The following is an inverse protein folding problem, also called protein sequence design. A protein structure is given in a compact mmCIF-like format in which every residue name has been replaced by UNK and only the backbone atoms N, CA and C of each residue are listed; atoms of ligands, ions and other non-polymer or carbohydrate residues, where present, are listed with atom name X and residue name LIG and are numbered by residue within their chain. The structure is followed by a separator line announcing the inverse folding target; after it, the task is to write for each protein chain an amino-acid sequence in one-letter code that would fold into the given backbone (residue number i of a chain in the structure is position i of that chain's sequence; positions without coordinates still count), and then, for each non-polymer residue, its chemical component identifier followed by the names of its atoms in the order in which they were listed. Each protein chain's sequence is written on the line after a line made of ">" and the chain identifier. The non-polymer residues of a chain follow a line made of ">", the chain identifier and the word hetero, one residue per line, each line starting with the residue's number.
data_IF_085324745494
#
_entry.id   IF_085324745494
#
_cell.length_a   1.000
_cell.length_b   1.000
_cell.length_c   1.000
_cell.angle_alpha   90.00
_cell.angle_beta   90.00
_cell.angle_gamma   90.00
#
_symmetry.space_group_name_H-M   'P 1'
#
loop_
_entity.id
_entity.type
_entity.pdbx_description
1 polymer ?
#
# COMPACT_ATOMS: atom_id res chain seq x y z
N UNK A 1 44.05 -37.67 65.88
CA UNK A 1 43.64 -36.06 65.91
C UNK A 1 43.76 -35.76 64.59
N UNK A 2 44.19 -36.45 63.39
CA UNK A 2 44.54 -36.05 61.83
C UNK A 2 43.46 -36.66 60.99
N UNK A 3 42.41 -37.29 60.99
CA UNK A 3 41.24 -38.60 60.58
C UNK A 3 40.05 -37.25 60.60
N UNK A 4 40.46 -36.59 61.79
CA UNK A 4 38.55 -36.11 62.08
C UNK A 4 38.64 -34.47 61.34
N UNK A 5 40.03 -34.43 61.41
CA UNK A 5 39.99 -33.17 60.15
C UNK A 5 39.99 -33.26 58.72
N UNK A 6 40.23 -34.15 58.58
CA UNK A 6 40.33 -34.93 56.92
C UNK A 6 38.60 -35.31 56.87
N UNK A 7 38.00 -35.70 57.60
CA UNK A 7 36.77 -35.74 57.22
C UNK A 7 35.58 -34.64 57.27
N UNK A 8 36.43 -33.82 58.32
CA UNK A 8 35.04 -32.21 58.19
C UNK A 8 35.80 -31.20 56.52
N UNK A 9 36.95 -31.36 56.24
CA UNK A 9 37.37 -30.52 55.33
C UNK A 9 36.83 -31.62 54.03
N UNK A 10 36.35 -32.93 53.59
CA UNK A 10 35.93 -33.29 52.97
C UNK A 10 34.28 -32.64 52.91
N UNK A 11 33.77 -32.89 54.01
CA UNK A 11 32.31 -32.57 54.29
C UNK A 11 32.24 -30.86 53.71
N UNK A 12 33.04 -29.91 54.27
CA UNK A 12 33.42 -28.55 53.60
C UNK A 12 33.44 -28.47 52.38
N UNK A 13 34.25 -28.83 51.71
CA UNK A 13 33.92 -29.28 50.32
C UNK A 13 32.84 -29.66 49.32
N UNK A 14 32.50 -30.50 50.23
CA UNK A 14 31.08 -31.39 49.11
C UNK A 14 29.57 -30.44 49.83
N UNK A 15 30.07 -29.70 50.85
CA UNK A 15 28.76 -28.43 50.93
C UNK A 15 28.83 -27.24 49.91
N UNK A 16 30.03 -26.82 49.99
CA UNK A 16 30.34 -26.13 48.96
C UNK A 16 30.38 -26.45 47.76
N UNK A 17 30.14 -27.35 46.89
CA UNK A 17 30.18 -28.25 45.60
C UNK A 17 28.54 -28.27 45.44
N UNK A 18 28.00 -28.76 46.80
CA UNK A 18 26.30 -28.95 46.56
C UNK A 18 25.55 -27.23 46.63
N UNK A 19 26.48 -26.64 47.09
CA UNK A 19 26.19 -24.90 47.39
C UNK A 19 26.37 -24.62 45.69
N UNK A 20 27.37 -24.43 45.48
CA UNK A 20 28.07 -24.56 44.11
C UNK A 20 27.08 -24.97 42.82
N UNK A 21 26.27 -26.27 43.06
CA UNK A 21 26.02 -26.53 42.20
C UNK A 21 24.07 -26.26 42.07
N UNK A 22 24.06 -26.09 43.61
CA UNK A 22 22.79 -24.85 43.36
C UNK A 22 21.99 -23.87 42.84
N UNK A 23 23.46 -23.03 43.26
CA UNK A 23 23.44 -21.57 42.31
C UNK A 23 23.20 -21.54 41.25
N UNK A 24 23.88 -22.97 40.43
CA UNK A 24 24.25 -22.84 38.89
C UNK A 24 23.15 -23.60 38.49
N UNK A 25 22.16 -24.21 38.97
CA UNK A 25 20.50 -24.48 38.72
C UNK A 25 19.60 -23.44 38.40
N UNK A 26 20.13 -22.33 39.86
CA UNK A 26 19.27 -21.43 40.01
C UNK A 26 19.28 -20.39 38.91
N UNK A 27 20.35 -20.55 38.47
CA UNK A 27 21.09 -19.10 37.47
C UNK A 27 20.36 -20.47 36.06
N UNK A 28 19.71 -20.97 35.40
CA UNK A 28 19.13 -21.83 34.60
C UNK A 28 17.93 -21.34 34.56
N UNK A 29 17.39 -21.16 36.05
CA UNK A 29 15.98 -20.70 36.05
C UNK A 29 15.74 -19.42 35.53
N UNK A 30 16.86 -18.54 34.83
CA UNK A 30 16.53 -16.99 34.30
C UNK A 30 15.29 -16.93 33.39
N UNK A 31 13.85 -16.85 34.46
CA UNK A 31 12.60 -16.67 33.57
C UNK A 31 12.73 -15.88 31.87
N UNK A 32 13.14 -16.47 30.64
CA UNK A 32 12.95 -15.82 29.40
C UNK A 32 12.05 -15.23 29.41
N UNK A 33 12.27 -13.88 29.42
CA UNK A 33 11.17 -12.40 29.35
C UNK A 33 10.88 -12.77 28.29
N UNK A 34 9.40 -13.27 27.81
CA UNK A 34 8.48 -13.39 27.08
C UNK A 34 7.98 -11.77 26.50
N UNK A 35 7.98 -11.10 25.47
CA UNK A 35 6.84 -9.64 25.04
C UNK A 35 5.93 -10.28 24.39
N UNK A 36 4.94 -9.48 25.81
CA UNK A 36 3.48 -9.33 25.56
C UNK A 36 3.11 -8.28 24.46
N UNK A 37 2.73 -8.10 23.54
CA UNK A 37 2.44 -7.11 22.67
C UNK A 37 1.11 -7.14 22.04
N UNK A 38 0.34 -6.05 22.41
CA UNK A 38 -0.95 -5.93 21.56
C UNK A 38 -0.90 -6.17 20.47
N UNK A 39 -2.00 -6.89 19.48
CA UNK A 39 -1.90 -7.21 18.28
C UNK A 39 -1.83 -5.76 17.49
N UNK A 40 -2.64 -4.80 17.70
CA UNK A 40 -2.67 -3.74 17.11
C UNK A 40 -1.25 -3.00 16.90
N UNK A 41 -0.44 -3.14 17.78
CA UNK A 41 1.03 -2.70 18.03
C UNK A 41 1.90 -3.72 16.88
N UNK A 42 1.78 -5.09 17.00
CA UNK A 42 2.91 -5.67 16.05
C UNK A 42 3.15 -5.52 14.96
N UNK A 43 4.18 -5.37 14.38
CA UNK A 43 4.81 -5.11 13.60
C UNK A 43 4.90 -3.34 13.02
N UNK A 44 4.79 -2.42 14.27
CA UNK A 44 5.29 -0.74 14.67
C UNK A 44 5.07 -0.81 16.02
N UNK A 45 5.81 -1.94 17.22
CA UNK A 45 6.00 -1.72 18.21
C UNK A 45 7.40 -0.76 18.98
N UNK A 46 6.75 0.19 19.28
CA UNK A 46 7.81 1.33 19.65
C UNK A 46 8.77 1.21 21.34
N UNK A 47 8.49 0.68 22.37
CA UNK A 47 8.68 0.42 23.34
C UNK A 47 10.39 -0.63 23.39
N UNK A 48 11.54 0.23 23.13
CA UNK A 48 12.48 -0.22 22.96
C UNK A 48 12.97 -1.12 24.05
N UNK A 49 12.82 -0.83 25.22
CA UNK A 49 12.92 -1.17 26.84
C UNK A 49 12.89 -2.49 26.73
N UNK A 50 11.57 -2.57 26.49
CA UNK A 50 10.96 -4.37 26.72
C UNK A 50 10.97 -5.09 25.60
N UNK A 51 11.52 -4.54 24.31
CA UNK A 51 12.28 -4.71 22.78
C UNK A 51 13.31 -5.56 23.14
N UNK A 52 14.47 -4.88 24.15
CA UNK A 52 15.35 -5.21 24.72
C UNK A 52 15.75 -6.38 25.92
N UNK A 53 14.48 -6.51 26.67
CA UNK A 53 14.73 -7.11 27.71
C UNK A 53 14.20 -8.89 27.31
N UNK A 54 13.65 -8.80 25.66
CA UNK A 54 13.02 -9.84 25.17
C UNK A 54 14.12 -10.83 24.21
N UNK A 55 15.18 -9.86 24.04
CA UNK A 55 15.90 -10.49 23.27
C UNK A 55 16.54 -12.08 23.24
N UNK A 56 16.84 -12.55 22.18
CA UNK A 56 16.98 -14.06 22.73
C UNK A 56 18.47 -14.17 22.84
N UNK A 57 19.24 -14.65 23.84
CA UNK A 57 20.41 -14.80 24.62
C UNK A 57 21.85 -14.88 23.79
N UNK A 58 21.00 -15.97 23.01
CA UNK A 58 22.02 -16.40 21.85
C UNK A 58 21.77 -15.97 20.34
N UNK A 59 21.29 -15.41 20.18
CA UNK A 59 20.51 -14.40 19.10
C UNK A 59 20.31 -13.20 19.06
N UNK A 60 20.79 -12.09 19.04
CA UNK A 60 20.51 -10.74 19.25
C UNK A 60 19.52 -10.18 18.14
N UNK A 61 19.56 -10.97 16.91
CA UNK A 61 18.21 -10.40 16.14
C UNK A 61 17.14 -10.47 16.24
N UNK A 62 16.77 -11.28 17.26
CA UNK A 62 15.37 -11.91 17.13
C UNK A 62 15.30 -12.24 18.71
N UNK A 63 13.10 -12.11 18.87
CA UNK A 63 12.95 -11.61 20.75
C UNK A 63 11.88 -12.55 20.81
N UNK A 64 12.18 -13.03 21.74
CA UNK A 64 10.85 -13.86 22.15
C UNK A 64 9.19 -13.08 22.26
N UNK A 65 8.85 -13.91 21.66
CA UNK A 65 6.87 -12.99 21.57
C UNK A 65 5.69 -14.11 22.10
N UNK A 66 5.20 -13.29 22.57
CA UNK A 66 3.81 -14.40 23.49
C UNK A 66 2.79 -14.48 22.88
N UNK A 67 2.58 -15.74 21.85
CA UNK A 67 1.45 -16.11 21.60
C UNK A 67 0.01 -16.63 21.88
N UNK A 68 -0.88 -16.48 21.71
CA UNK A 68 -1.68 -17.83 21.99
C UNK A 68 -1.73 -19.05 22.08
N UNK A 69 -0.43 -19.72 21.53
CA UNK A 69 0.34 -21.06 21.39
C UNK A 69 1.31 -21.10 22.34
N UNK A 70 1.59 -20.33 22.90
CA UNK A 70 3.06 -20.37 23.52
C UNK A 70 4.03 -19.48 23.40
N UNK A 71 5.17 -19.72 23.21
CA UNK A 71 6.25 -18.14 22.77
C UNK A 71 7.03 -18.81 21.50
N UNK A 72 7.30 -18.00 20.12
CA UNK A 72 7.82 -17.67 19.28
C UNK A 72 9.19 -16.79 19.50
N UNK A 73 10.18 -17.91 18.55
CA UNK A 73 10.98 -16.12 18.42
C UNK A 73 11.31 -15.67 16.76
N UNK A 74 11.05 -14.27 17.03
CA UNK A 74 11.36 -14.20 15.64
C UNK A 74 11.70 -12.77 15.68
N UNK A 75 12.08 -12.08 14.43
CA UNK A 75 12.96 -10.93 14.30
C UNK A 75 12.44 -9.96 14.50
N UNK A 76 13.08 -8.73 15.25
CA UNK A 76 13.32 -7.73 16.02
C UNK A 76 12.38 -6.71 14.59
N UNK A 77 12.91 -7.07 13.74
CA UNK A 77 12.20 -5.86 12.65
C UNK A 77 11.15 -6.42 12.10
N UNK A 78 10.56 -7.52 12.52
CA UNK A 78 9.24 -7.84 12.07
C UNK A 78 7.98 -7.56 13.30
N UNK A 79 8.83 -7.00 14.40
CA UNK A 79 7.82 -6.88 16.00
C UNK A 79 7.75 -4.87 15.50
N UNK A 80 8.86 -4.32 15.12
CA UNK A 80 9.16 -2.92 15.77
C UNK A 80 9.36 -1.92 14.00
N UNK A 81 9.24 -3.01 13.30
CA UNK A 81 9.45 -1.94 11.66
C UNK A 81 9.21 -3.19 10.37
N UNK A 82 7.77 -4.10 10.61
CA UNK A 82 7.36 -4.77 9.46
C UNK A 82 7.20 -3.92 7.84
N UNK A 83 7.37 -2.80 8.32
CA UNK A 83 7.60 -1.60 6.84
C UNK A 83 8.23 -2.29 5.68
N UNK A 84 9.22 -2.23 6.17
CA UNK A 84 10.64 -3.00 5.73
C UNK A 84 10.47 -3.87 5.28
N UNK A 85 9.56 -5.22 5.23
CA UNK A 85 9.49 -6.39 4.89
C UNK A 85 9.86 -6.14 3.16
N UNK A 86 10.38 -7.04 2.35
CA UNK A 86 10.58 -6.98 1.36
C UNK A 86 10.30 -8.15 0.35
N UNK A 87 10.67 -9.14 0.86
CA UNK A 87 10.50 -10.19 0.03
C UNK A 87 9.13 -11.05 0.84
N UNK A 88 8.63 -12.47 -0.15
CA UNK A 88 7.55 -13.23 0.27
C UNK A 88 7.85 -14.18 1.53
N UNK A 89 9.20 -14.42 1.57
CA UNK A 89 9.57 -15.63 3.05
C UNK A 89 9.04 -14.97 4.22
N UNK A 90 10.03 -13.67 3.85
CA UNK A 90 9.46 -13.35 5.55
C UNK A 90 8.30 -12.85 5.61
N UNK A 91 7.91 -12.12 4.52
CA UNK A 91 6.37 -11.77 4.72
C UNK A 91 5.34 -12.53 5.49
N UNK A 92 5.58 -14.06 4.73
CA UNK A 92 4.85 -15.13 5.13
C UNK A 92 4.90 -15.34 6.82
N UNK A 93 6.65 -15.16 7.33
CA UNK A 93 6.83 -15.37 9.08
C UNK A 93 5.92 -14.11 9.11
N UNK A 94 6.07 -13.21 8.93
CA UNK A 94 5.76 -12.27 9.66
C UNK A 94 3.97 -12.19 10.18
N UNK A 95 3.03 -12.36 8.96
CA UNK A 95 1.47 -13.06 8.82
C UNK A 95 1.19 -13.93 9.57
N UNK A 96 2.15 -15.00 9.32
CA UNK A 96 2.17 -16.45 10.57
C UNK A 96 1.96 -16.09 11.82
N UNK A 97 3.24 -15.08 12.21
CA UNK A 97 3.22 -14.83 14.06
C UNK A 97 2.07 -13.58 13.66
N UNK A 98 1.58 -12.98 12.89
CA UNK A 98 0.56 -11.61 13.27
C UNK A 98 -0.73 -12.57 13.82
N UNK A 99 -0.94 -13.80 12.76
CA UNK A 99 -2.22 -14.19 13.31
C UNK A 99 -2.07 -15.14 14.43
N UNK A 100 -1.19 -15.70 14.85
CA UNK A 100 -0.74 -16.22 15.95
C UNK A 100 -1.03 -15.19 17.35
N UNK A 101 -0.71 -14.04 17.07
CA UNK A 101 -1.35 -13.62 18.32
C UNK A 101 -2.65 -12.87 18.13
N UNK A 102 -3.42 -12.27 16.48
CA UNK A 102 -4.59 -11.82 16.21
C UNK A 102 -5.02 -12.54 16.09
N UNK A 103 -5.30 -13.83 16.17
CA UNK A 103 -5.97 -15.11 15.58
C UNK A 103 -6.18 -15.17 13.60
N UNK A 104 -6.50 -16.67 13.00
CA UNK A 104 -6.33 -16.45 11.63
C UNK A 104 -7.05 -15.66 10.97
N UNK A 105 -6.41 -14.91 9.64
CA UNK A 105 -6.93 -14.72 8.99
C UNK A 105 -6.87 -12.79 8.84
N UNK A 106 -6.07 -12.72 10.42
CA UNK A 106 -5.91 -11.22 10.65
C UNK A 106 -5.19 -10.68 10.04
N UNK A 107 -5.33 -9.48 9.68
CA UNK A 107 -4.18 -8.28 8.95
C UNK A 107 -4.03 -7.34 9.75
N UNK A 108 -2.42 -7.00 9.93
CA UNK A 108 -2.35 -5.63 10.73
C UNK A 108 -2.45 -4.10 9.99
N UNK A 109 -2.82 -3.68 10.92
CA UNK A 109 -3.41 -1.95 10.29
C UNK A 109 -1.99 -1.47 9.63
N UNK A 110 -0.98 -1.74 9.50
CA UNK A 110 0.29 -1.36 8.60
C UNK A 110 0.34 -2.29 7.60
N UNK A 111 -0.53 -3.38 6.73
CA UNK A 111 -0.75 -4.49 6.09
C UNK A 111 -0.57 -4.00 4.56
N UNK A 112 -0.63 -2.84 3.85
CA UNK A 112 -1.02 -2.60 2.84
C UNK A 112 0.40 -1.67 2.80
N UNK A 113 1.08 -1.06 3.71
CA UNK A 113 1.86 -0.06 4.31
C UNK A 113 3.46 -0.94 4.12
N UNK A 114 3.08 -2.71 3.98
CA UNK A 114 4.46 -3.13 4.06
C UNK A 114 4.68 -3.05 2.56
N UNK A 115 6.38 -3.29 2.46
CA UNK A 115 6.57 -2.59 0.82
C UNK A 115 6.87 -4.08 0.50
N UNK A 116 6.66 -5.34 0.74
CA UNK A 116 6.41 -6.78 -0.44
C UNK A 116 5.14 -6.68 -0.98
N UNK A 117 3.70 -5.81 0.10
CA UNK A 117 2.66 -5.78 -0.74
C UNK A 117 2.79 -4.67 -1.45
N UNK A 118 2.90 -3.46 -0.70
CA UNK A 118 2.86 -2.28 -1.74
C UNK A 118 3.48 -2.50 -2.73
N UNK A 119 5.01 -3.43 -3.22
CA UNK A 119 5.47 -3.39 -4.37
C UNK A 119 4.42 -4.61 -5.52
N UNK A 120 3.86 -5.61 -5.03
CA UNK A 120 2.72 -6.79 -5.62
C UNK A 120 1.67 -5.71 -5.65
N UNK A 121 0.81 -4.72 -5.16
CA UNK A 121 0.03 -3.71 -5.54
C UNK A 121 0.31 -2.95 -6.95
N UNK A 122 1.10 -2.44 -6.67
CA UNK A 122 1.75 -1.26 -7.63
C UNK A 122 2.22 -1.99 -8.98
N UNK A 123 3.01 -3.09 -9.02
CA UNK A 123 3.34 -4.10 -10.13
C UNK A 123 2.03 -4.54 -10.87
N UNK A 124 1.04 -4.87 -10.24
CA UNK A 124 -0.47 -5.31 -10.56
C UNK A 124 -1.06 -4.28 -11.13
N UNK A 125 -1.11 -3.23 -10.61
CA UNK A 125 -1.76 -2.22 -11.13
C UNK A 125 -0.96 -1.77 -12.21
N UNK A 126 0.71 -1.48 -12.48
CA UNK A 126 1.21 -1.11 -13.94
C UNK A 126 1.05 -2.04 -15.16
N UNK A 127 0.91 -3.45 -14.58
CA UNK A 127 0.85 -4.53 -15.90
C UNK A 127 -0.34 -4.39 -16.39
N UNK A 128 -1.72 -3.56 -15.96
CA UNK A 128 -3.13 -3.44 -16.54
C UNK A 128 -2.72 -2.68 -17.17
N UNK A 129 -2.23 -1.53 -17.13
CA UNK A 129 -1.94 -0.50 -17.86
C UNK A 129 -1.41 -0.57 -19.18
N UNK A 130 -0.23 -1.15 -18.77
CA UNK A 130 0.86 -1.62 -20.63
C UNK A 130 0.05 -1.83 -21.41
N UNK A 131 -1.18 -3.00 -20.95
CA UNK A 131 -1.38 -3.36 -22.23
C UNK A 131 -3.09 -2.70 -23.05
N UNK A 132 -3.47 -1.20 -21.93
CA UNK A 132 -4.28 -0.66 -22.24
C UNK A 132 -3.95 0.78 -23.14
N UNK A 133 -2.93 0.94 -22.73
CA UNK A 133 -2.43 2.91 -23.75
C UNK A 133 -1.56 2.15 -24.32
N UNK A 134 -1.42 2.98 -25.84
CA UNK A 134 -0.45 2.86 -26.84
C UNK A 134 0.68 3.67 -26.93
N UNK A 135 0.49 4.88 -26.37
CA UNK A 135 1.62 5.88 -26.28
C UNK A 135 2.23 5.67 -25.00
N UNK A 136 3.48 6.37 -24.99
CA UNK A 136 4.75 6.32 -23.69
C UNK A 136 3.58 7.21 -22.64
N UNK A 137 3.44 8.27 -22.92
CA UNK A 137 2.55 9.53 -22.00
C UNK A 137 1.77 8.95 -21.43
N UNK A 138 0.63 7.98 -22.69
CA UNK A 138 -0.57 7.89 -21.53
C UNK A 138 -0.22 6.92 -20.49
N UNK A 139 0.75 5.52 -20.65
CA UNK A 139 1.52 4.82 -19.87
C UNK A 139 2.16 5.31 -18.80
N UNK A 140 2.90 6.06 -19.09
CA UNK A 140 3.53 6.97 -17.97
C UNK A 140 2.48 8.15 -17.03
N UNK A 141 1.39 8.17 -17.97
CA UNK A 141 0.41 9.09 -16.64
C UNK A 141 -0.72 7.93 -15.94
N UNK A 142 -0.40 7.01 -16.86
CA UNK A 142 -1.71 5.60 -15.43
C UNK A 142 -0.46 5.24 -14.54
N UNK A 143 0.97 5.06 -14.95
CA UNK A 143 1.67 4.45 -14.02
C UNK A 143 1.81 5.57 -13.02
N UNK A 144 1.97 6.88 -13.14
CA UNK A 144 1.57 7.82 -11.69
C UNK A 144 0.18 7.82 -10.98
N UNK A 145 -1.09 7.85 -11.99
CA UNK A 145 -1.84 7.56 -10.77
C UNK A 145 -1.69 6.01 -9.90
N UNK A 146 -1.38 4.73 -10.40
CA UNK A 146 -0.74 3.68 -9.60
C UNK A 146 -0.04 4.06 -8.22
N UNK A 147 0.86 4.98 -8.67
CA UNK A 147 1.62 5.45 -7.26
C UNK A 147 0.82 6.30 -6.61
N UNK A 148 0.38 7.42 -6.86
CA UNK A 148 -0.45 8.00 -6.29
C UNK A 148 -1.45 7.60 -5.64
N UNK A 149 -2.08 6.13 -5.92
CA UNK A 149 -3.30 5.47 -5.10
C UNK A 149 -2.59 4.58 -4.25
N UNK A 150 -1.70 4.04 -4.66
CA UNK A 150 -0.37 3.38 -3.31
C UNK A 150 0.09 4.27 -2.24
N UNK A 151 0.30 5.36 -2.55
CA UNK A 151 0.17 6.32 -1.67
C UNK A 151 -0.52 7.50 -1.21
N UNK A 152 -1.73 6.73 -1.41
CA UNK A 152 -3.25 7.26 -0.48
C UNK A 152 -3.27 6.33 0.00
N UNK A 153 -3.31 5.43 -0.59
CA UNK A 153 -3.74 3.90 0.80
C UNK A 153 -2.88 3.72 1.92
N UNK A 154 -1.06 4.44 1.44
CA UNK A 154 -0.51 4.72 2.60
C UNK A 154 -0.86 5.25 4.04
N UNK A 155 -1.02 6.38 3.00
CA UNK A 155 -1.82 7.94 4.40
C UNK A 155 -3.00 7.93 4.39
N UNK A 156 -3.68 7.83 3.65
CA UNK A 156 -5.14 7.75 3.62
C UNK A 156 -6.41 6.97 3.72
N UNK A 157 -7.19 6.66 4.68
CA UNK A 157 -8.06 5.59 4.56
C UNK A 157 -9.16 5.77 3.53
N UNK A 158 -9.63 4.47 3.00
CA UNK A 158 -10.26 4.62 1.74
C UNK A 158 -11.44 4.79 2.50
N UNK A 159 -12.18 5.65 2.16
CA UNK A 159 -13.86 5.88 2.79
C UNK A 159 -14.71 5.06 2.45
N UNK A 160 -15.57 4.65 2.99
CA UNK A 160 -16.14 3.45 2.99
C UNK A 160 -17.10 3.63 1.72
N UNK A 161 -17.30 4.62 1.40
CA UNK A 161 -18.24 5.18 -0.16
C UNK A 161 -17.19 6.32 -1.21
N UNK A 162 -16.04 5.66 -1.67
CA UNK A 162 -15.51 6.05 -2.64
C UNK A 162 -16.48 7.11 -3.62
N UNK A 163 -16.04 7.94 -4.56
CA UNK A 163 -16.80 8.61 -5.26
C UNK A 163 -17.26 7.64 -5.90
N UNK A 164 -18.09 7.25 -6.96
CA UNK A 164 -18.88 6.98 -7.94
C UNK A 164 -19.38 8.13 -9.04
N UNK A 165 -18.24 7.57 -10.03
CA UNK A 165 -17.93 8.93 -11.04
C UNK A 165 -19.16 8.77 -11.83
N UNK A 166 -20.40 8.18 -11.35
CA UNK A 166 -21.46 7.86 -12.29
C UNK A 166 -21.40 8.34 -13.94
N UNK A 167 -20.53 7.63 -14.43
CA UNK A 167 -20.50 7.61 -15.90
C UNK A 167 -21.01 7.43 -16.52
N UNK A 168 -21.57 8.05 -17.68
CA UNK A 168 -20.79 9.36 -18.69
C UNK A 168 -20.16 10.33 -17.92
N UNK A 169 -20.98 11.12 -16.69
CA UNK A 169 -20.68 12.30 -16.42
C UNK A 169 -19.27 12.51 -15.37
N UNK A 170 -18.23 11.52 -15.82
CA UNK A 170 -17.06 11.80 -15.12
C UNK A 170 -16.02 12.98 -16.02
N UNK A 171 -15.94 14.38 -15.39
CA UNK A 171 -15.11 15.26 -15.90
C UNK A 171 -16.11 16.38 -15.91
N UNK A 172 -17.49 16.32 -15.42
CA UNK A 172 -18.78 17.33 -15.05
C UNK A 172 -19.40 17.08 -14.44
N UNK A 173 -18.52 16.27 -13.10
CA UNK A 173 -19.51 16.10 -12.00
C UNK A 173 -19.77 17.40 -11.49
N UNK A 174 -20.88 17.71 -10.88
CA UNK A 174 -21.07 19.42 -9.74
C UNK A 174 -21.80 18.28 -8.89
N UNK A 175 -20.34 18.37 -8.17
CA UNK A 175 -20.13 17.50 -6.52
C UNK A 175 -20.56 18.59 -5.27
N UNK A 176 -21.41 18.13 -4.48
CA UNK A 176 -21.79 19.02 -3.30
C UNK A 176 -20.74 19.25 -2.13
N UNK A 177 -19.97 20.37 -1.47
CA UNK A 177 -18.81 20.53 -0.91
C UNK A 177 -18.68 19.16 0.33
N UNK A 178 -19.99 18.63 0.59
CA UNK A 178 -20.37 17.47 1.29
C UNK A 178 -20.14 16.04 1.02
N UNK A 179 -20.20 15.83 -0.14
CA UNK A 179 -19.73 15.07 -1.02
C UNK A 179 -18.31 14.76 -1.26
N UNK A 180 -17.53 16.12 -1.78
CA UNK A 180 -16.00 15.98 -1.63
C UNK A 180 -15.47 16.31 -0.62
N UNK A 181 -15.94 16.41 0.61
CA UNK A 181 -14.88 16.63 1.67
C UNK A 181 -14.73 14.66 2.24
N UNK A 182 -15.76 13.71 2.00
CA UNK A 182 -15.96 12.44 2.32
C UNK A 182 -15.18 11.85 1.42
N UNK A 183 -14.79 12.21 -0.08
CA UNK A 183 -13.91 11.45 -0.67
C UNK A 183 -12.84 11.85 -1.07
N UNK A 184 -12.22 13.27 -0.75
CA UNK A 184 -10.97 14.01 -1.14
C UNK A 184 -9.86 13.27 -0.05
N UNK A 185 -8.66 13.23 -0.97
CA UNK A 185 -7.17 12.70 -0.13
C UNK A 185 -7.12 13.95 0.62
N UNK A 186 -6.71 13.84 2.03
CA UNK A 186 -5.47 14.99 2.91
C UNK A 186 -4.09 14.38 2.27
N UNK A 187 -3.33 16.09 2.62
CA UNK A 187 -2.00 16.28 2.17
C UNK A 187 -1.25 15.36 1.80
N UNK A 188 -0.46 15.33 1.18
CA UNK A 188 0.12 16.01 -0.04
C UNK A 188 0.33 15.33 -0.80
N UNK A 189 -0.91 16.51 -1.84
CA UNK A 189 -1.00 16.23 -3.15
C UNK A 189 -1.20 18.09 -3.15
N UNK A 190 0.01 18.23 -4.77
CA UNK A 190 -0.02 19.65 -4.98
C UNK A 190 -1.34 20.18 -5.52
N UNK A 191 -1.95 19.06 -6.53
CA UNK A 191 -3.65 19.20 -6.60
C UNK A 191 -4.48 18.52 -5.68
N UNK A 192 -5.72 18.72 -5.75
CA UNK A 192 -6.68 17.95 -4.76
C UNK A 192 -6.77 16.70 -5.31
N UNK A 193 -7.10 15.52 -4.89
CA UNK A 193 -7.50 14.28 -5.01
C UNK A 193 -8.47 13.79 -4.88
N UNK A 194 -9.25 12.90 -5.36
CA UNK A 194 -10.24 11.90 -4.62
C UNK A 194 -9.96 10.64 -5.01
N UNK A 195 -11.08 10.20 -4.06
CA UNK A 195 -10.68 8.43 -4.34
C UNK A 195 -11.85 8.34 -4.84
N UNK A 196 -12.02 7.73 -5.92
CA UNK A 196 -12.73 7.42 -6.96
C UNK A 196 -12.71 5.89 -7.16
N UNK A 197 -13.91 5.46 -7.54
CA UNK A 197 -14.29 3.79 -7.96
C UNK A 197 -14.52 3.83 -9.67
N UNK A 198 -13.27 2.93 -9.61
CA UNK A 198 -12.74 2.85 -11.23
C UNK A 198 -13.76 1.60 -11.59
N UNK A 199 -14.03 1.54 -12.85
CA UNK A 199 -15.04 0.63 -13.86
C UNK A 199 -15.21 -1.02 -13.62
N UNK A 200 -13.25 -1.22 -13.02
CA UNK A 200 -13.39 -2.51 -12.45
C UNK A 200 -13.34 -3.48 -10.94
N UNK A 201 -13.54 -1.78 -10.17
CA UNK A 201 -13.82 -2.01 -9.01
C UNK A 201 -12.93 -1.50 -8.31
N UNK A 202 -11.79 -1.46 -8.40
CA UNK A 202 -10.83 -0.79 -7.82
C UNK A 202 -10.93 0.66 -7.20
N UNK A 203 -10.60 0.96 -5.83
CA UNK A 203 -10.41 2.39 -5.90
C UNK A 203 -8.78 3.24 -6.13
N UNK A 204 -8.88 4.25 -6.92
CA UNK A 204 -8.06 4.85 -7.49
C UNK A 204 -8.15 5.87 -6.88
N UNK A 205 -7.00 6.84 -7.25
CA UNK A 205 -6.56 8.16 -6.48
C UNK A 205 -6.60 9.54 -7.94
N UNK A 206 -7.61 10.20 -7.89
CA UNK A 206 -7.47 10.79 -9.27
C UNK A 206 -7.82 12.41 -9.01
N UNK A 207 -6.92 13.13 -9.78
CA UNK A 207 -7.04 14.90 -9.63
C UNK A 207 -8.30 15.40 -9.59
N UNK A 208 -9.01 15.89 -9.18
CA UNK A 208 -10.08 16.57 -8.40
C UNK A 208 -10.73 17.70 -9.93
N UNK A 209 -9.69 18.39 -10.61
CA UNK A 209 -9.84 18.99 -11.77
C UNK A 209 -10.32 18.13 -12.90
N UNK A 210 -10.12 17.07 -12.66
CA UNK A 210 -10.10 16.01 -14.14
C UNK A 210 -11.53 15.17 -13.97
N UNK A 211 -12.02 15.35 -12.66
CA UNK A 211 -13.41 14.50 -12.26
C UNK A 211 -14.40 15.86 -12.58
N UNK A 212 -14.34 16.96 -12.14
CA UNK A 212 -15.66 18.04 -12.01
C UNK A 212 -15.03 18.87 -12.93
N UNK A 213 -13.96 19.16 -14.02
CA UNK A 213 -14.03 20.41 -14.80
C UNK A 213 -13.24 19.68 -16.39
N UNK A 214 -13.22 18.99 -16.92
CA UNK A 214 -12.89 18.67 -17.85
C UNK A 214 -13.37 20.19 -19.44
N UNK A 215 -13.94 20.95 -19.15
CA UNK A 215 -14.40 22.49 -19.43
C UNK A 215 -12.92 22.92 -19.93
N UNK A 216 -12.48 22.68 -18.69
CA UNK A 216 -11.01 24.14 -18.04
C UNK A 216 -9.81 23.44 -18.92
N UNK A 217 -9.89 21.67 -19.64
CA UNK A 217 -8.75 21.21 -20.42
C UNK A 217 -8.23 22.12 -21.48
N UNK A 218 -7.06 22.45 -21.31
CA UNK A 218 -6.63 23.90 -22.24
C UNK A 218 -5.35 23.19 -23.49
N UNK A 219 -4.61 22.16 -23.30
CA UNK A 219 -3.66 21.66 -23.84
C UNK A 219 -3.89 19.86 -24.05
N UNK A 220 -2.71 19.82 -25.27
CA UNK A 220 -2.67 18.47 -25.66
C UNK A 220 -2.62 17.36 -24.51
N UNK A 221 -1.46 17.67 -23.23
CA UNK A 221 -1.04 16.72 -21.89
C UNK A 221 -2.48 16.93 -21.36
N UNK A 222 -3.17 18.09 -20.82
CA UNK A 222 -3.93 18.12 -20.50
C UNK A 222 -5.26 16.92 -20.19
N UNK A 223 -5.89 17.50 -21.98
CA UNK A 223 -6.62 16.44 -22.44
C UNK A 223 -6.61 15.01 -22.47
N UNK A 224 -5.00 14.54 -22.57
CA UNK A 224 -4.60 13.33 -22.78
C UNK A 224 -4.45 13.09 -20.82
N UNK A 225 -4.46 13.48 -20.05
CA UNK A 225 -4.58 13.32 -18.56
C UNK A 225 -5.64 13.00 -18.36
N UNK A 226 -6.79 13.88 -19.04
CA UNK A 226 -8.19 13.63 -18.73
C UNK A 226 -8.80 12.41 -19.00
N UNK A 227 -8.38 11.91 -20.58
CA UNK A 227 -8.70 11.20 -21.61
C UNK A 227 -8.08 9.53 -20.46
N UNK A 228 -6.44 9.66 -20.00
CA UNK A 228 -6.42 8.73 -19.18
C UNK A 228 -7.47 8.13 -18.07
N UNK A 229 -7.55 9.64 -17.11
CA UNK A 229 -8.27 8.98 -15.79
C UNK A 229 -10.17 8.74 -16.51
N UNK A 230 -10.17 9.47 -17.21
CA UNK A 230 -11.65 8.90 -18.00
C UNK A 230 -12.19 7.35 -18.20
N UNK A 231 -10.73 6.83 -18.99
CA UNK A 231 -9.91 5.84 -19.34
C UNK A 231 -10.62 4.26 -18.46
N UNK A 232 -9.69 4.72 -16.98
CA UNK A 232 -9.12 3.82 -16.07
C UNK A 232 -10.59 4.13 -15.26
N UNK A 233 -11.15 5.27 -15.40
CA UNK A 233 -12.57 5.31 -14.09
C UNK A 233 -13.72 4.70 -14.98
N UNK A 234 -14.28 4.79 -16.20
CA UNK A 234 -14.98 4.59 -16.65
C UNK A 234 -15.51 3.45 -17.87
N UNK A 235 -14.05 3.11 -17.83
CA UNK A 235 -13.58 1.64 -19.30
C UNK A 235 -13.83 1.92 -20.35
N UNK A 236 -14.05 3.24 -20.53
CA UNK A 236 -14.18 3.47 -22.21
C UNK A 236 -13.15 4.80 -22.40
N UNK A 237 -12.62 4.97 -23.56
CA UNK A 237 -11.49 5.62 -24.46
C UNK A 237 -11.77 6.81 -24.09
N UNK A 238 -13.35 7.40 -24.78
CA UNK A 238 -13.83 9.16 -24.56
C UNK A 238 -14.73 8.98 -23.71
N UNK A 239 -15.20 10.46 -23.83
CA UNK A 239 -16.46 10.61 -22.93
C UNK A 239 -17.25 11.11 -23.95
N UNK A 240 -18.46 10.79 -23.91
CA UNK A 240 -19.80 11.36 -25.06
C UNK A 240 -19.62 12.65 -25.18
N UNK A 241 -19.39 13.55 -24.06
CA UNK A 241 -19.61 14.51 -24.55
C UNK A 241 -17.60 15.29 -24.75
N UNK A 242 -17.33 14.37 -25.75
CA UNK A 242 -15.80 14.47 -25.82
C UNK A 242 -15.68 15.93 -26.79
N UNK A 243 -16.57 15.71 -27.75
CA UNK A 243 -16.57 17.29 -28.48
C UNK A 243 -16.91 18.19 -28.17
N UNK A 244 -17.48 18.59 -27.08
CA UNK A 244 -18.19 19.71 -26.74
C UNK A 244 -16.78 20.26 -25.71
N UNK A 245 -16.16 19.24 -24.99
CA UNK A 245 -14.38 20.45 -24.72
C UNK A 245 -14.20 21.61 -25.53
N UNK A 246 -14.14 22.67 -24.95
CA UNK A 246 -13.50 23.57 -25.71
C UNK A 246 -12.10 23.67 -26.31
N UNK A 247 -11.21 23.04 -25.71
CA UNK A 247 -10.73 22.83 -26.50
C UNK A 247 -10.07 21.80 -27.89
N UNK A 248 -11.00 20.93 -27.67
CA UNK A 248 -11.43 19.57 -28.76
C UNK A 248 -12.40 20.47 -29.81
N UNK A 249 -13.37 21.37 -29.50
CA UNK A 249 -13.39 22.27 -30.47
C UNK A 249 -13.07 23.08 -31.38
N UNK A 250 -12.10 23.99 -30.46
CA UNK A 250 -11.03 24.47 -31.29
C UNK A 250 -10.23 23.96 -32.37
N UNK A 251 -9.58 22.74 -32.30
CA UNK A 251 -8.94 21.64 -32.93
C UNK A 251 -9.70 20.83 -33.74
N UNK A 252 -10.88 20.98 -34.12
CA UNK A 252 -11.93 20.05 -34.45
C UNK A 252 -11.96 19.66 -35.82
N UNK A 253 -11.24 20.22 -36.60
CA UNK A 253 -9.88 19.48 -38.16
C UNK A 253 -9.14 18.54 -37.29
N UNK A 254 -8.44 18.71 -36.49
CA UNK A 254 -7.37 17.67 -36.22
C UNK A 254 -7.93 16.84 -35.31
N UNK A 255 -9.16 16.90 -34.44
CA UNK A 255 -9.43 15.49 -33.89
C UNK A 255 -10.62 14.44 -34.13
N UNK A 256 -10.86 15.68 -35.71
CA UNK A 256 -12.06 14.59 -36.67
C UNK A 256 -10.88 13.85 -37.49
N UNK A 257 -9.77 13.77 -38.00
CA UNK A 257 -8.99 13.34 -38.28
C UNK A 257 -9.05 11.95 -37.03
N UNK A 258 -8.00 12.53 -36.04
CA UNK A 258 -7.62 11.07 -35.27
C UNK A 258 -8.96 10.46 -34.93
N UNK A 259 -9.95 11.12 -34.53
CA UNK A 259 -10.93 9.67 -34.59
C UNK A 259 -11.50 9.05 -35.49
N UNK A 260 -11.61 9.59 -36.59
CA UNK A 260 -11.54 8.85 -37.73
C UNK A 260 -10.46 7.17 -37.91
N UNK A 261 -9.10 8.18 -38.05
CA UNK A 261 -8.29 7.26 -38.00
C UNK A 261 -7.81 5.92 -36.68
N UNK A 262 -8.13 6.68 -35.26
CA UNK A 262 -8.37 6.02 -34.42
C UNK A 262 -8.98 5.00 -34.17
N UNK A 263 -10.31 5.34 -34.11
CA UNK A 263 -12.00 4.53 -33.74
C UNK A 263 -12.61 4.02 -34.97
N UNK A 264 -12.12 4.51 -36.09
CA UNK A 264 -12.82 4.02 -37.09
C UNK A 264 -11.90 3.53 -38.58
N UNK A 265 -10.83 3.44 -37.51
CA UNK A 265 -8.95 2.73 -38.83
C UNK A 265 -9.37 3.53 -40.37
N UNK A 266 -9.86 4.58 -40.28
CA UNK A 266 -10.38 5.03 -41.85
C UNK A 266 -9.05 5.48 -42.57
N UNK A 267 -9.10 5.11 -43.46
CA UNK A 267 -7.77 5.50 -44.65
C UNK A 267 -7.95 7.15 -45.15
N UNK A 268 -9.21 6.83 -45.21
CA UNK A 268 -9.70 8.43 -45.74
C UNK A 268 -9.60 9.63 -44.88
N UNK A 269 -9.67 9.27 -43.50
CA UNK A 269 -10.08 10.32 -42.54
C UNK A 269 -9.75 11.80 -43.05
N UNK A 270 -8.17 12.47 -43.54
CA UNK A 270 -7.64 13.98 -43.68
C UNK A 270 -8.91 14.52 -44.51
N UNK A 271 -9.39 13.48 -45.87
CA UNK A 271 -9.85 14.06 -47.20
C UNK A 271 -11.69 14.34 -46.21
N UNK A 272 -12.13 13.34 -45.72
CA UNK A 272 -13.59 13.39 -45.47
C UNK A 272 -13.37 14.70 -44.18
N UNK A 273 -12.54 14.63 -43.35
CA UNK A 273 -12.20 15.85 -42.48
C UNK A 273 -12.35 17.65 -42.90
N UNK A 274 -11.67 17.26 -44.15
CA UNK A 274 -11.74 18.31 -45.04
C UNK A 274 -12.90 18.96 -45.77
N UNK A 275 -13.82 17.85 -46.35
CA UNK A 275 -15.06 17.69 -46.85
C UNK A 275 -16.09 18.24 -46.06
N UNK A 276 -15.80 18.08 -44.28
CA UNK A 276 -17.13 18.45 -43.49
C UNK A 276 -16.74 19.70 -42.61
N UNK A 277 -15.18 20.38 -43.28
CA UNK A 277 -14.86 21.45 -42.29
C UNK A 277 -14.90 22.71 -43.79
N UNK A 278 -14.51 22.04 -44.72
CA UNK A 278 -14.94 23.42 -46.33
C UNK A 278 -16.08 23.67 -46.11
N UNK A 279 -17.32 22.89 -46.23
CA UNK A 279 -18.35 23.38 -46.71
C UNK A 279 -18.84 24.43 -45.44
#
# INVERSE_FOLDING_TARGET
>A
MLERSRSILIQAILILFGLFFSISLQSENLQLYTLEIPCQEFGNYTNLEEIEKAKVKNDSTKILVKTSNGSIKVPIGYVNNAKEITDENSFRIFIKTYESICGKGSKPAIYNSIQFVASGILANCIKKFEKTFQTIQARSHAVNICHDTLNATLNNPIPLKPLDPRCPGFGTLSLKKEELNNVRLNEPFPIPRLWVRAHNGENIAVQENLVTNAFAVSNDEELLFFLVNYSMTCGRKVPPFFESIPYVESQSFKFCVWKLKTMNNDPRAESKCHEKYNK
#
